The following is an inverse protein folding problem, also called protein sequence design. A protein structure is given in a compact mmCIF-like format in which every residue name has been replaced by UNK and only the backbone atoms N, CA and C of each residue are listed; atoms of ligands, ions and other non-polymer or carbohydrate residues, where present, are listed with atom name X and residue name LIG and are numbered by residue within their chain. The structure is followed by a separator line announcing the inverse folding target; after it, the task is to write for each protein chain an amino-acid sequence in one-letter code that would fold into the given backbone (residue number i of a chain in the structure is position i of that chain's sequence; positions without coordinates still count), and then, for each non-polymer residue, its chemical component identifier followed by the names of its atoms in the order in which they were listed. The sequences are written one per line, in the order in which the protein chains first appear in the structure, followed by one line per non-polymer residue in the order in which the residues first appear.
data_IF_404415266414
#
_entry.id   IF_404415266414
#
_cell.length_a   1.000
_cell.length_b   1.000
_cell.length_c   1.000
_cell.angle_alpha   90.00
_cell.angle_beta   90.00
_cell.angle_gamma   90.00
#
_symmetry.space_group_name_H-M   'P 1'
#
loop_
_entity.id
_entity.type
_entity.pdbx_description
1 polymer ?
#
# COMPACT_ATOMS: atom_id res chain seq x y z
N UNK A 1 -3.95 -6.26 4.93
CA UNK A 1 -3.82 -5.38 3.80
C UNK A 1 -3.93 -6.78 2.60
N UNK A 2 -2.76 -7.77 2.49
CA UNK A 2 -3.24 -8.39 1.71
C UNK A 2 -4.12 -9.26 0.97
N UNK A 3 -4.96 -9.47 1.82
CA UNK A 3 -6.35 -10.07 1.17
C UNK A 3 -7.57 -9.46 0.65
N UNK A 4 -7.36 -7.88 1.22
CA UNK A 4 -8.34 -7.23 0.48
C UNK A 4 -7.70 -6.71 -0.85
N UNK A 5 -6.48 -6.47 -0.60
CA UNK A 5 -5.86 -5.94 -1.95
C UNK A 5 -5.96 -7.22 -3.11
N UNK A 6 -5.23 -8.25 -2.49
CA UNK A 6 -5.25 -9.60 -3.61
C UNK A 6 -7.02 -10.26 -4.14
N UNK A 7 -7.77 -9.69 -3.44
CA UNK A 7 -9.15 -10.09 -4.05
C UNK A 7 -9.68 -9.19 -4.49
N UNK A 8 -9.31 -7.58 -4.38
CA UNK A 8 -9.90 -6.49 -5.50
C UNK A 8 -8.91 -6.65 -6.93
N UNK A 9 -7.92 -6.94 -7.21
CA UNK A 9 -6.55 -7.52 -7.92
C UNK A 9 -7.41 -8.44 -8.55
N UNK A 10 -7.60 -10.02 -8.03
CA UNK A 10 -8.50 -11.08 -8.57
C UNK A 10 -9.93 -10.44 -8.81
N UNK A 11 -10.63 -10.19 -8.50
CA UNK A 11 -11.79 -9.41 -9.13
C UNK A 11 -11.74 -8.47 -10.37
N UNK A 12 -10.85 -7.88 -10.71
CA UNK A 12 -10.48 -7.33 -11.59
C UNK A 12 -9.90 -7.98 -12.98
N UNK A 13 -8.98 -8.76 -12.77
CA UNK A 13 -8.57 -9.69 -13.42
C UNK A 13 -9.31 -10.63 -13.87
N UNK A 14 -10.07 -11.16 -13.16
CA UNK A 14 -11.58 -12.48 -13.06
C UNK A 14 -12.38 -11.61 -14.02
N UNK A 15 -12.82 -10.40 -14.20
CA UNK A 15 -13.69 -9.41 -14.62
C UNK A 15 -12.97 -9.49 -16.22
N UNK A 16 -11.54 -9.04 -16.36
CA UNK A 16 -11.01 -9.00 -17.82
C UNK A 16 -11.15 -9.62 -18.48
N UNK A 17 -10.74 -11.00 -18.01
CA UNK A 17 -10.44 -12.71 -18.64
C UNK A 17 -11.88 -13.47 -18.87
N UNK A 18 -12.68 -13.06 -18.15
CA UNK A 18 -14.21 -13.40 -17.71
C UNK A 18 -14.85 -12.86 -18.74
N UNK A 19 -15.14 -11.78 -19.09
CA UNK A 19 -15.17 -11.01 -20.47
C UNK A 19 -14.83 -11.28 -21.89
N UNK A 20 -13.28 -11.61 -21.83
CA UNK A 20 -12.82 -12.03 -23.01
C UNK A 20 -13.31 -13.10 -23.04
N UNK A 21 -13.58 -14.36 -22.34
CA UNK A 21 -13.76 -15.62 -22.70
C UNK A 21 -15.52 -15.34 -23.16
N UNK A 22 -16.41 -14.21 -22.40
CA UNK A 22 -17.49 -14.74 -23.11
C UNK A 22 -17.78 -13.78 -24.24
N UNK A 23 -16.81 -13.14 -24.82
CA UNK A 23 -16.86 -12.53 -25.94
C UNK A 23 -16.87 -13.48 -26.98
N UNK A 24 -15.30 -14.44 -26.88
CA UNK A 24 -14.74 -15.39 -27.60
C UNK A 24 -15.43 -16.85 -27.59
N UNK A 25 -16.12 -17.29 -27.01
CA UNK A 25 -16.87 -18.75 -26.55
C UNK A 25 -17.96 -18.38 -25.92
N UNK A 26 -18.47 -17.25 -25.95
CA UNK A 26 -20.03 -17.41 -25.61
C UNK A 26 -19.87 -17.20 -24.09
N UNK A 27 -21.63 -16.96 -23.71
CA UNK A 27 -21.46 -16.89 -22.40
C UNK A 27 -21.77 -18.11 -21.36
N UNK A 28 -21.73 -19.30 -22.20
CA UNK A 28 -21.91 -20.63 -21.53
C UNK A 28 -23.14 -21.40 -21.32
N UNK A 29 -23.13 -22.33 -20.64
CA UNK A 29 -24.93 -22.75 -20.67
C UNK A 29 -25.84 -22.30 -19.24
N UNK A 30 -24.86 -21.65 -18.53
CA UNK A 30 -25.36 -20.88 -17.43
C UNK A 30 -25.23 -19.48 -17.63
N UNK A 31 -25.19 -18.68 -18.60
CA UNK A 31 -25.44 -17.71 -19.11
C UNK A 31 -24.06 -16.53 -18.47
N UNK A 32 -24.29 -15.41 -18.81
CA UNK A 32 -23.17 -14.48 -19.03
C UNK A 32 -22.54 -14.15 -17.62
N UNK A 33 -23.57 -13.67 -16.97
CA UNK A 33 -23.33 -13.42 -15.35
C UNK A 33 -22.22 -14.78 -14.43
N UNK A 34 -23.26 -15.95 -14.89
CA UNK A 34 -22.38 -17.30 -14.11
C UNK A 34 -20.94 -17.06 -14.27
N UNK A 35 -20.44 -17.10 -16.09
CA UNK A 35 -19.23 -17.58 -16.22
C UNK A 35 -18.18 -16.10 -15.84
N UNK A 36 -18.91 -15.19 -15.79
CA UNK A 36 -18.34 -14.01 -15.24
C UNK A 36 -17.92 -13.91 -13.62
N UNK A 37 -18.87 -14.29 -13.10
CA UNK A 37 -18.56 -14.35 -11.38
C UNK A 37 -17.73 -15.72 -11.24
N UNK A 38 -17.74 -16.80 -12.03
CA UNK A 38 -17.07 -17.87 -11.72
C UNK A 38 -15.44 -17.48 -12.21
N UNK A 39 -15.08 -16.71 -12.95
CA UNK A 39 -13.90 -16.37 -12.93
C UNK A 39 -13.45 -14.77 -12.01
N UNK A 40 -14.05 -14.21 -11.76
CA UNK A 40 -13.70 -13.00 -10.79
C UNK A 40 -13.77 -13.47 -9.78
N UNK A 41 -15.01 -14.53 -8.83
CA UNK A 41 -15.01 -15.40 -7.89
C UNK A 41 -13.58 -15.89 -7.75
N UNK A 42 -13.35 -17.07 -8.62
CA UNK A 42 -11.77 -17.76 -8.66
C UNK A 42 -10.71 -16.94 -8.47
N UNK A 43 -10.61 -16.01 -9.30
CA UNK A 43 -9.27 -15.23 -8.85
C UNK A 43 -9.21 -14.75 -8.01
N UNK A 44 -10.19 -13.64 -7.34
CA UNK A 44 -10.19 -13.17 -6.18
C UNK A 44 -10.20 -14.07 -5.08
N UNK A 45 -10.24 -15.17 -4.75
CA UNK A 45 -10.03 -16.41 -4.15
C UNK A 45 -9.02 -16.95 -3.94
N UNK A 46 -8.19 -16.95 -5.24
CA UNK A 46 -6.63 -17.38 -5.21
C UNK A 46 -5.50 -16.45 -4.40
N UNK A 47 -5.42 -15.15 -5.10
CA UNK A 47 -4.99 -13.84 -5.27
C UNK A 47 -5.34 -13.31 -3.39
N UNK A 48 -6.45 -13.38 -3.22
CA UNK A 48 -7.01 -12.83 -1.74
C UNK A 48 -6.14 -13.86 -0.82
N UNK A 49 -6.27 -15.70 -1.00
CA UNK A 49 -5.32 -16.25 -0.31
C UNK A 49 -4.37 -16.04 -0.13
N UNK A 50 -3.64 -16.32 -1.26
CA UNK A 50 -2.02 -16.06 -1.45
C UNK A 50 -1.62 -15.11 -1.03
N UNK A 51 -2.03 -13.82 -1.39
CA UNK A 51 -1.69 -12.32 -0.64
C UNK A 51 -1.59 -12.41 0.74
N UNK A 52 -2.75 -12.91 1.32
CA UNK A 52 -3.22 -12.92 2.97
C UNK A 52 -2.06 -13.63 3.51
N UNK A 53 -1.38 -14.76 3.15
CA UNK A 53 -0.69 -15.32 4.11
C UNK A 53 0.83 -14.57 3.89
N UNK A 54 1.35 -13.92 2.29
CA UNK A 54 2.46 -13.25 2.56
C UNK A 54 2.20 -11.74 3.22
N UNK A 55 1.14 -11.18 3.62
CA UNK A 55 0.68 -10.04 4.02
C UNK A 55 1.22 -10.49 5.82
N UNK A 56 0.56 -11.86 6.37
CA UNK A 56 0.60 -12.23 7.60
C UNK A 56 2.47 -12.29 7.62
N UNK A 57 3.12 -12.96 7.08
CA UNK A 57 4.34 -13.15 6.83
C UNK A 57 5.14 -12.03 7.00
N UNK A 58 5.22 -11.06 6.19
CA UNK A 58 5.30 -10.03 6.02
C UNK A 58 5.25 -8.96 7.30
N UNK A 59 4.07 -8.79 8.01
CA UNK A 59 3.90 -8.38 9.54
C UNK A 59 4.57 -8.49 10.37
N UNK A 60 5.23 -9.98 10.18
CA UNK A 60 6.25 -10.27 11.69
C UNK A 60 7.49 -9.91 11.84
N UNK A 61 8.14 -9.21 10.42
CA UNK A 61 9.51 -8.66 10.14
C UNK A 61 9.50 -7.64 10.54
N UNK A 62 8.07 -6.25 10.63
CA UNK A 62 8.27 -5.00 10.81
C UNK A 62 8.14 -4.60 12.12
N UNK A 63 8.91 -4.05 12.75
CA UNK A 63 8.61 -2.80 14.17
C UNK A 63 7.43 -2.15 13.37
N UNK A 64 6.72 -1.68 14.20
CA UNK A 64 5.61 -1.09 13.63
C UNK A 64 6.11 0.13 12.59
N UNK A 65 4.99 0.66 11.40
CA UNK A 65 5.78 1.63 11.16
C UNK A 65 5.27 2.85 11.70
N UNK A 66 4.43 3.13 12.74
CA UNK A 66 4.14 4.14 13.81
C UNK A 66 5.59 3.90 14.72
N UNK A 67 6.09 2.75 15.22
CA UNK A 67 7.42 2.76 16.21
C UNK A 67 8.78 3.03 15.10
N UNK A 68 8.52 2.73 14.05
CA UNK A 68 9.89 2.70 12.79
C UNK A 68 9.71 4.66 12.91
N UNK A 69 8.42 5.03 12.57
CA UNK A 69 8.95 7.25 12.27
C UNK A 69 8.50 7.36 13.92
N UNK A 70 8.46 6.57 14.71
CA UNK A 70 8.86 7.73 16.66
C UNK A 70 10.24 7.12 16.12
N UNK A 71 10.52 6.22 15.93
CA UNK A 71 12.20 6.28 16.72
C UNK A 71 12.79 7.24 15.13
N UNK A 72 12.26 6.84 14.21
CA UNK A 72 13.41 8.04 12.57
C UNK A 72 12.77 9.46 13.95
N UNK A 73 11.98 9.70 14.29
CA UNK A 73 11.60 11.58 15.26
C UNK A 73 12.66 11.30 16.50
N UNK A 74 12.84 10.10 17.57
CA UNK A 74 13.45 10.12 18.01
C UNK A 74 15.10 10.35 18.50
N UNK A 75 15.20 9.69 17.28
CA UNK A 75 17.11 9.31 16.44
C UNK A 75 17.37 10.47 15.89
N UNK A 76 16.25 11.50 15.40
CA UNK A 76 16.81 12.35 14.86
C UNK A 76 17.20 14.16 16.03
N UNK A 77 18.33 14.32 15.99
CA UNK A 77 18.76 15.65 17.11
C UNK A 77 18.94 16.34 16.01
N UNK A 78 18.58 16.76 15.11
CA UNK A 78 19.12 17.90 13.94
C UNK A 78 18.20 18.49 13.37
N UNK A 79 16.73 17.90 13.33
CA UNK A 79 15.70 18.51 12.81
C UNK A 79 14.83 19.16 13.54
N UNK A 80 15.47 20.28 14.42
CA UNK A 80 14.45 21.01 15.32
C UNK A 80 14.01 21.84 14.29
N UNK A 81 12.60 22.13 14.62
CA UNK A 81 12.02 23.41 13.61
C UNK A 81 12.44 24.40 14.30
N UNK A 82 13.29 25.00 13.85
CA UNK A 82 13.70 26.10 13.65
C UNK A 82 13.02 27.48 13.65
N UNK A 83 12.35 28.31 14.71
CA UNK A 83 11.45 28.51 14.98
C UNK A 83 12.11 29.98 14.20
N UNK A 84 11.59 30.82 13.29
CA UNK A 84 11.86 32.08 12.92
C UNK A 84 13.06 33.16 13.42
N UNK A 85 12.61 33.02 15.03
CA UNK A 85 12.90 33.97 16.11
C UNK A 85 14.57 32.89 16.25
N UNK A 86 14.94 32.00 16.67
CA UNK A 86 15.92 31.00 16.81
C UNK A 86 17.27 31.53 15.72
N UNK A 87 16.67 30.97 14.22
CA UNK A 87 17.35 31.66 13.53
C UNK A 87 18.06 33.17 13.52
N UNK A 88 16.87 34.01 13.54
CA UNK A 88 17.50 35.18 14.15
C UNK A 88 18.82 35.31 14.61
N UNK A 89 18.54 34.92 16.11
CA UNK A 89 20.02 34.97 17.42
C UNK A 89 20.87 34.66 16.65
N UNK A 90 21.08 33.19 16.13
CA UNK A 90 22.08 32.48 15.52
C UNK A 90 23.23 33.12 14.04
N UNK A 91 22.14 34.34 13.54
CA UNK A 91 22.54 35.05 12.48
C UNK A 91 22.96 36.58 12.65
N UNK A 92 22.87 36.82 14.06
CA UNK A 92 23.38 37.77 14.99
C UNK A 92 25.04 37.65 15.92
N UNK A 93 24.58 36.44 16.12
CA UNK A 93 25.80 35.67 17.42
C UNK A 93 27.18 35.67 15.68
N UNK A 94 26.83 35.13 14.73
CA UNK A 94 27.50 34.92 13.62
C UNK A 94 28.30 36.54 13.44
N UNK A 95 27.13 36.94 12.93
CA UNK A 95 27.62 39.43 12.19
C UNK A 95 28.60 39.60 13.54
N UNK A 96 28.45 39.24 14.87
CA UNK A 96 29.53 40.25 15.83
C UNK A 96 30.85 39.44 16.16
N UNK A 97 30.83 37.92 15.21
CA UNK A 97 31.82 37.25 15.35
C UNK A 97 33.02 37.81 14.11
N UNK A 98 32.17 38.50 13.66
CA UNK A 98 32.84 38.67 12.03
C UNK A 98 32.96 40.05 11.98
N UNK A 99 33.46 40.73 12.72
CA UNK A 99 33.42 42.26 13.11
C UNK A 99 34.71 42.03 13.97
#
# INVERSE_FOLDING_TARGET
MGALMGGGVGLTIGFIFGSWSIIRHGPGPRGALSTLSQYMLSSAATFGFFLSIGSVIRSDSTISPQLQAARMQLLTPAMAIRTRAEGRELMKVRWAEEK
#
